data_IF_041852727949
#
_entry.id   IF_041852727949
#
_cell.length_a   1.000
_cell.length_b   1.000
_cell.length_c   1.000
_cell.angle_alpha   90.00
_cell.angle_beta   90.00
_cell.angle_gamma   90.00
#
_symmetry.space_group_name_H-M   'P 1'
#
loop_
_entity.id
_entity.type
_entity.pdbx_description
1 polymer ?
#
# COMPACT_ATOMS: atom_id res chain seq x y z
N UNK A 1 2.13 -24.24 -19.85
CA UNK A 1 2.97 -23.27 -19.97
C UNK A 1 2.30 -21.97 -21.26
N UNK A 2 1.56 -23.02 -22.39
CA UNK A 2 0.86 -22.02 -23.58
C UNK A 2 -0.01 -21.11 -23.10
N UNK A 3 -0.77 -21.85 -22.19
CA UNK A 3 -1.96 -20.40 -21.28
C UNK A 3 -1.47 -19.14 -21.04
N UNK A 4 -0.02 -19.64 -19.87
CA UNK A 4 0.39 -18.29 -19.42
C UNK A 4 1.33 -17.39 -20.17
N UNK A 5 1.52 -17.98 -21.29
CA UNK A 5 2.37 -17.06 -22.26
C UNK A 5 1.04 -16.03 -22.94
N UNK A 6 -0.17 -16.75 -23.59
CA UNK A 6 -0.78 -16.08 -24.44
C UNK A 6 -1.65 -15.10 -23.55
N UNK A 7 -1.90 -15.32 -21.93
CA UNK A 7 -2.04 -14.23 -20.93
C UNK A 7 -1.45 -13.13 -20.96
N UNK A 8 0.09 -13.55 -20.58
CA UNK A 8 1.11 -12.52 -20.71
C UNK A 8 1.13 -11.44 -21.96
N UNK A 9 0.85 -12.16 -22.95
CA UNK A 9 1.26 -11.52 -24.47
C UNK A 9 -0.67 -10.49 -24.27
N UNK A 10 -1.33 -11.20 -24.08
CA UNK A 10 -2.11 -10.36 -24.07
C UNK A 10 -2.90 -8.95 -23.04
N UNK A 11 -1.96 -9.35 -22.08
CA UNK A 11 -1.69 -8.26 -21.22
C UNK A 11 -1.15 -6.75 -21.79
N UNK A 12 0.81 -7.71 -22.12
CA UNK A 12 1.37 -6.52 -22.90
C UNK A 12 0.59 -5.34 -24.19
N UNK A 13 -0.17 -7.22 -24.70
CA UNK A 13 -0.89 -5.99 -26.26
C UNK A 13 -1.57 -4.94 -25.56
N UNK A 14 -2.45 -5.30 -24.06
CA UNK A 14 -3.60 -4.17 -24.20
C UNK A 14 -3.13 -2.83 -23.86
N UNK A 15 -1.79 -3.37 -22.46
CA UNK A 15 -0.97 -2.03 -22.50
C UNK A 15 -0.33 -1.42 -23.20
N UNK A 16 0.24 -1.69 -24.54
CA UNK A 16 0.89 -0.95 -25.54
C UNK A 16 -0.73 -0.34 -25.91
N UNK A 17 -1.52 -1.02 -26.43
CA UNK A 17 -2.92 -0.65 -26.84
C UNK A 17 -3.55 0.70 -26.29
N UNK A 18 -3.69 0.63 -24.82
CA UNK A 18 -3.65 1.61 -24.38
C UNK A 18 -2.86 2.82 -24.19
N UNK A 19 -1.32 2.81 -24.32
CA UNK A 19 -0.70 3.84 -24.70
C UNK A 19 -0.47 4.55 -26.10
N UNK A 20 -0.26 3.87 -26.29
CA UNK A 20 -1.04 3.70 -28.38
C UNK A 20 -2.02 4.54 -28.55
N UNK A 21 -3.30 4.73 -28.02
CA UNK A 21 -4.38 5.02 -27.94
C UNK A 21 -4.44 6.53 -27.35
N UNK A 22 -4.09 6.65 -26.78
CA UNK A 22 -2.95 7.64 -25.77
C UNK A 22 -2.34 8.82 -26.30
N UNK A 23 -1.45 8.46 -26.70
CA UNK A 23 -0.46 8.96 -27.24
C UNK A 23 -1.28 9.16 -29.06
N UNK A 24 -1.95 8.23 -29.60
CA UNK A 24 -2.78 9.06 -30.76
C UNK A 24 -3.66 10.10 -30.94
N UNK A 25 -4.54 9.35 -29.41
CA UNK A 25 -5.23 11.02 -28.86
C UNK A 25 -4.90 12.18 -29.37
N UNK A 26 -3.52 11.97 -28.74
CA UNK A 26 -2.99 14.11 -28.55
C UNK A 26 -2.47 14.18 -29.60
N UNK A 27 -1.98 12.85 -30.70
CA UNK A 27 -1.12 13.34 -32.13
C UNK A 27 -2.15 13.90 -32.89
N UNK A 28 -3.83 13.25 -32.78
CA UNK A 28 -4.31 13.55 -33.51
C UNK A 28 -5.53 14.71 -33.47
N UNK A 29 -5.42 15.22 -31.96
CA UNK A 29 -6.17 16.55 -31.41
C UNK A 29 -7.19 16.33 -31.18
N UNK A 30 -7.73 14.95 -30.98
CA UNK A 30 -8.35 14.49 -30.25
C UNK A 30 -8.94 14.90 -28.66
N UNK A 31 -7.66 14.96 -28.05
CA UNK A 31 -7.12 15.26 -26.64
C UNK A 31 -6.19 16.26 -26.42
N UNK A 32 -6.25 17.31 -26.02
CA UNK A 32 -5.53 18.61 -25.32
C UNK A 32 -4.39 18.02 -24.66
N UNK A 33 -2.72 18.51 -25.72
CA UNK A 33 -1.71 17.87 -25.05
C UNK A 33 -1.25 18.75 -23.66
N UNK A 34 -2.33 19.84 -23.93
CA UNK A 34 -1.92 20.81 -22.21
C UNK A 34 -2.56 20.21 -21.43
N UNK A 35 -3.50 19.11 -21.57
CA UNK A 35 -4.69 19.01 -20.33
C UNK A 35 -4.16 17.33 -20.30
N UNK A 36 -3.39 16.68 -20.78
CA UNK A 36 -3.56 15.24 -20.57
C UNK A 36 -1.91 14.84 -20.90
N UNK A 37 -1.01 15.42 -21.67
CA UNK A 37 0.38 15.31 -22.08
C UNK A 37 0.33 14.07 -23.28
N UNK A 38 1.53 13.59 -23.32
CA UNK A 38 1.67 12.33 -24.16
C UNK A 38 2.77 11.10 -23.61
N UNK A 39 2.38 10.27 -23.49
CA UNK A 39 2.99 8.62 -22.91
C UNK A 39 5.14 9.58 -23.52
N UNK A 40 4.52 9.63 -24.83
CA UNK A 40 6.38 10.04 -24.92
C UNK A 40 7.34 10.95 -24.32
N UNK A 41 6.21 12.28 -24.09
CA UNK A 41 6.72 13.37 -23.14
C UNK A 41 7.29 13.06 -21.73
N UNK A 42 6.19 12.41 -21.39
CA UNK A 42 6.34 12.01 -19.57
C UNK A 42 7.10 10.52 -19.82
N UNK A 43 7.27 10.10 -20.79
CA UNK A 43 8.89 8.99 -20.78
C UNK A 43 10.28 9.96 -21.24
N UNK A 44 10.49 10.99 -21.81
CA UNK A 44 11.43 12.10 -22.16
C UNK A 44 11.90 12.73 -20.65
N UNK A 45 10.55 13.20 -19.83
CA UNK A 45 10.82 13.88 -18.87
C UNK A 45 11.37 13.17 -17.68
N UNK A 46 10.78 11.88 -17.67
CA UNK A 46 11.32 10.86 -16.84
C UNK A 46 12.35 10.72 -16.95
N UNK A 47 13.26 10.47 -18.01
CA UNK A 47 14.32 9.93 -18.59
C UNK A 47 15.66 11.08 -18.44
N UNK A 48 14.61 12.45 -18.69
CA UNK A 48 15.13 13.91 -17.85
C UNK A 48 16.19 14.06 -16.70
N UNK A 49 15.08 13.25 -15.69
CA UNK A 49 15.13 13.52 -14.17
C UNK A 49 16.09 12.64 -13.63
N UNK A 50 15.97 11.08 -14.30
CA UNK A 50 16.90 10.46 -13.79
C UNK A 50 17.86 10.42 -14.45
N UNK A 51 18.35 11.09 -15.28
CA UNK A 51 19.45 11.80 -16.18
C UNK A 51 20.48 13.31 -14.87
N UNK A 52 19.31 13.78 -14.41
CA UNK A 52 20.07 14.97 -13.30
C UNK A 52 19.65 14.53 -12.08
N UNK A 53 19.37 13.46 -11.61
CA UNK A 53 19.48 12.87 -10.13
C UNK A 53 18.59 13.36 -9.46
N UNK A 54 17.81 14.28 -9.51
CA UNK A 54 16.48 14.87 -8.37
C UNK A 54 15.82 13.76 -8.28
N UNK A 55 15.23 12.83 -9.67
CA UNK A 55 14.38 12.26 -9.19
C UNK A 55 14.41 11.58 -8.35
N UNK A 56 15.74 10.52 -7.83
CA UNK A 56 16.14 9.57 -6.70
C UNK A 56 15.82 10.31 -5.51
N UNK A 57 16.89 11.56 -5.09
CA UNK A 57 16.63 11.74 -3.98
C UNK A 57 14.78 12.45 -3.72
N UNK A 58 13.95 12.49 -4.50
CA UNK A 58 12.17 12.68 -4.45
C UNK A 58 11.65 11.58 -4.15
N UNK A 59 12.40 10.65 -4.89
CA UNK A 59 11.32 9.20 -4.33
C UNK A 59 12.00 8.58 -3.28
N UNK A 60 13.37 8.83 -2.93
CA UNK A 60 13.94 8.06 -2.14
C UNK A 60 13.44 8.43 -0.28
N UNK A 61 12.86 10.42 -0.31
CA UNK A 61 12.62 10.42 0.45
C UNK A 61 10.94 9.82 0.54
N UNK A 62 9.96 9.78 -0.58
CA UNK A 62 8.57 9.56 -0.46
C UNK A 62 8.75 7.91 0.45
N UNK A 63 9.78 7.12 -0.50
CA UNK A 63 9.78 5.94 -0.25
C UNK A 63 9.74 5.37 1.72
N UNK A 64 11.18 6.25 1.56
CA UNK A 64 11.42 6.32 3.08
C UNK A 64 10.30 6.70 4.36
N UNK A 65 9.43 7.33 3.96
CA UNK A 65 8.29 7.87 4.36
C UNK A 65 7.02 6.70 4.62
N UNK A 66 6.94 6.28 3.18
CA UNK A 66 5.89 5.48 2.76
C UNK A 66 6.68 4.12 4.24
N UNK A 67 7.57 3.68 3.55
CA UNK A 67 8.08 2.23 3.59
C UNK A 67 7.88 2.02 5.34
N UNK A 68 8.60 3.03 5.98
CA UNK A 68 8.58 2.99 7.36
C UNK A 68 7.65 3.50 8.50
N UNK A 69 6.40 4.23 7.95
CA UNK A 69 5.13 4.27 7.85
C UNK A 69 4.17 2.43 8.23
N UNK A 70 4.59 2.22 6.46
CA UNK A 70 3.62 0.53 6.90
C UNK A 70 4.46 -0.38 7.51
N UNK A 71 5.89 -0.43 7.92
CA UNK A 71 6.73 -1.39 8.73
C UNK A 71 5.79 -1.09 9.81
N UNK A 72 5.86 -0.05 10.49
CA UNK A 72 5.63 0.23 11.60
C UNK A 72 3.94 0.07 11.81
N UNK A 73 3.37 0.32 10.93
CA UNK A 73 1.64 0.13 10.63
C UNK A 73 1.42 -1.15 11.04
N UNK A 74 2.32 -2.00 9.59
CA UNK A 74 1.72 -3.44 9.89
C UNK A 74 2.25 -4.39 10.98
N UNK A 75 3.14 -3.64 12.32
CA UNK A 75 3.82 -4.46 12.94
C UNK A 75 3.21 -4.27 14.16
N UNK A 76 2.69 -2.97 14.21
CA UNK A 76 1.85 -2.04 15.40
C UNK A 76 0.05 -2.75 15.20
N UNK A 77 -0.53 -2.87 13.92
CA UNK A 77 -1.60 -3.39 13.46
C UNK A 77 -1.85 -4.64 13.61
N UNK A 78 -1.01 -5.90 13.09
CA UNK A 78 -0.96 -6.88 13.42
C UNK A 78 -0.85 -7.17 15.05
N UNK A 79 -0.16 -6.69 15.47
CA UNK A 79 0.05 -7.01 17.50
C UNK A 79 -1.43 -6.98 18.08
N UNK A 80 -2.11 -5.41 17.36
CA UNK A 80 -3.12 -5.14 18.25
C UNK A 80 -4.09 -5.80 17.87
N UNK A 81 -4.07 -6.51 16.09
CA UNK A 81 -5.51 -7.31 15.84
C UNK A 81 -5.36 -8.72 16.48
N UNK A 82 -4.07 -9.54 16.57
CA UNK A 82 -3.70 -10.29 17.56
C UNK A 82 -4.27 -10.39 18.96
N UNK A 83 -3.86 -9.03 19.61
CA UNK A 83 -4.16 -9.27 21.03
C UNK A 83 -5.68 -9.23 21.05
N UNK A 84 -6.67 -8.18 20.18
CA UNK A 84 -8.18 -8.31 20.25
C UNK A 84 -8.75 -9.61 19.54
N UNK A 85 -8.12 -10.28 18.70
CA UNK A 85 -8.67 -11.28 18.22
C UNK A 85 -8.40 -12.68 19.25
N UNK A 86 -7.38 -12.78 20.03
CA UNK A 86 -6.89 -13.56 20.97
C UNK A 86 -8.25 -13.70 22.45
N UNK A 87 -8.54 -11.97 22.83
CA UNK A 87 -9.29 -11.80 23.79
C UNK A 87 -10.94 -11.80 23.79
N UNK A 88 -11.40 -12.88 24.14
CA UNK A 88 -13.33 -13.06 24.19
C UNK A 88 -13.69 -12.26 24.71
N UNK A 89 -13.33 -10.33 25.10
CA UNK A 89 -13.99 -9.39 26.00
C UNK A 89 -14.11 -8.42 25.38
N UNK A 90 -12.61 -8.24 25.34
CA UNK A 90 -11.72 -6.96 24.46
C UNK A 90 -12.20 -6.94 23.02
N UNK A 91 -12.04 -8.05 22.07
CA UNK A 91 -12.54 -8.18 20.76
C UNK A 91 -14.29 -7.34 20.43
N UNK A 92 -14.98 -8.28 20.96
CA UNK A 92 -16.32 -7.56 20.74
C UNK A 92 -16.14 -6.34 21.43
N UNK A 93 -16.06 -6.14 22.14
CA UNK A 93 -16.40 -4.53 22.57
C UNK A 93 -15.62 -3.46 22.41
N UNK A 94 -14.54 -3.69 21.64
CA UNK A 94 -13.30 -2.88 21.11
C UNK A 94 -13.74 -3.01 19.39
N UNK A 95 -14.03 -3.73 18.88
CA UNK A 95 -14.30 -3.65 17.49
C UNK A 95 -14.89 -2.80 16.56
N UNK A 96 -16.42 -2.45 17.31
CA UNK A 96 -17.37 -1.30 16.77
C UNK A 96 -16.22 -0.14 16.81
N UNK A 97 -15.79 0.43 17.84
CA UNK A 97 -14.85 1.45 17.86
C UNK A 97 -13.64 1.53 17.02
N UNK A 98 -12.86 0.02 16.58
CA UNK A 98 -12.45 -0.25 15.66
C UNK A 98 -12.48 0.46 14.04
N UNK A 99 -13.73 -0.01 14.10
CA UNK A 99 -14.28 0.32 12.60
C UNK A 99 -14.82 1.93 12.39
N UNK A 100 -14.97 2.08 13.44
CA UNK A 100 -15.98 3.64 13.47
C UNK A 100 -13.87 4.33 12.76
N UNK A 101 -13.00 3.61 13.83
CA UNK A 101 -11.57 4.69 13.74
C UNK A 101 -11.31 4.13 12.26
N UNK A 102 -11.63 3.27 11.45
CA UNK A 102 -11.05 2.70 10.20
C UNK A 102 -12.13 3.69 9.26
N UNK A 103 -13.36 3.97 9.40
CA UNK A 103 -14.14 4.83 8.58
C UNK A 103 -13.72 6.46 8.87
N UNK A 104 -13.02 6.94 9.61
CA UNK A 104 -12.35 7.92 9.27
C UNK A 104 -11.89 8.24 7.96
N UNK A 105 -12.25 9.82 7.29
CA UNK A 105 -11.34 10.11 6.15
C UNK A 105 -9.52 10.75 6.84
N UNK A 106 -8.82 9.38 6.77
CA UNK A 106 -7.39 9.68 7.70
C UNK A 106 -6.65 10.53 7.07
N UNK A 107 -6.70 10.45 5.56
CA UNK A 107 -6.65 11.61 4.42
C UNK A 107 -6.30 12.88 5.57
N UNK A 108 -7.66 12.88 6.16
CA UNK A 108 -7.62 14.88 6.32
C UNK A 108 -7.21 15.11 8.17
N UNK A 109 -6.88 13.96 8.47
CA UNK A 109 -5.62 14.23 9.64
C UNK A 109 -3.96 14.87 9.20
N UNK A 110 -3.52 14.91 7.87
CA UNK A 110 -2.64 15.45 7.36
C UNK A 110 -2.15 17.34 8.20
N UNK A 111 -3.24 17.73 8.32
CA UNK A 111 -2.90 18.82 8.34
C UNK A 111 -2.63 19.25 10.14
N UNK A 112 -3.58 18.45 10.74
CA UNK A 112 -3.17 18.32 12.28
C UNK A 112 -2.16 17.66 12.50
N UNK A 113 -2.02 16.93 12.12
CA UNK A 113 0.07 15.91 12.08
C UNK A 113 0.92 17.25 11.92
N UNK A 114 0.83 18.15 10.92
CA UNK A 114 2.14 18.68 10.97
C UNK A 114 1.86 19.90 11.87
N UNK A 115 0.50 20.35 12.47
CA UNK A 115 0.44 21.25 13.74
C UNK A 115 0.86 20.55 14.93
N UNK A 116 0.81 19.21 15.31
CA UNK A 116 1.00 18.85 16.01
C UNK A 116 2.58 18.08 16.42
N UNK A 117 3.55 17.32 15.78
CA UNK A 117 4.35 17.19 15.29
C UNK A 117 5.36 18.05 14.17
N UNK A 118 5.27 19.00 13.95
CA UNK A 118 5.87 19.87 12.87
C UNK A 118 5.86 19.41 11.21
N UNK A 119 6.59 20.07 10.55
CA UNK A 119 7.19 20.09 9.22
C UNK A 119 8.20 18.78 9.50
N UNK A 120 8.12 17.51 8.58
CA UNK A 120 9.11 16.51 8.10
C UNK A 120 8.69 15.36 8.09
N UNK A 121 9.59 14.66 8.70
CA UNK A 121 9.30 12.97 8.40
C UNK A 121 8.08 12.85 9.58
N UNK A 122 8.39 13.07 10.28
CA UNK A 122 7.05 12.64 11.76
C UNK A 122 5.93 12.46 11.09
N UNK A 123 5.42 14.27 10.53
CA UNK A 123 4.00 14.23 10.21
C UNK A 123 3.93 13.00 9.04
N UNK A 124 4.30 12.80 8.21
CA UNK A 124 4.30 12.16 6.70
C UNK A 124 4.20 10.57 7.06
N UNK A 125 5.52 10.17 7.98
CA UNK A 125 5.31 8.70 9.25
C UNK A 125 4.15 8.77 9.62
N UNK A 126 3.63 9.45 10.40
CA UNK A 126 2.45 9.15 11.04
C UNK A 126 1.16 9.57 10.43
N UNK A 127 0.87 10.06 9.00
CA UNK A 127 0.20 9.74 7.92
C UNK A 127 -0.27 8.25 7.69
N UNK A 128 0.81 8.08 6.61
CA UNK A 128 1.18 6.78 6.18
C UNK A 128 0.91 5.55 7.55
N UNK A 129 1.79 5.83 8.55
CA UNK A 129 1.15 4.61 9.59
C UNK A 129 -0.18 4.56 9.93
N UNK A 130 -0.75 5.87 10.34
CA UNK A 130 -2.22 5.52 10.80
C UNK A 130 -3.17 5.15 9.58
N UNK A 131 -2.95 4.87 8.04
CA UNK A 131 -4.11 4.82 6.91
C UNK A 131 -3.47 3.28 7.38
N UNK A 132 -1.83 2.41 7.61
CA UNK A 132 -2.17 1.54 7.33
C UNK A 132 -2.54 0.77 8.35
N UNK A 133 -2.40 1.12 10.14
CA UNK A 133 -2.56 0.27 11.17
C UNK A 133 -3.77 -0.77 11.50
N UNK A 134 -4.98 0.39 11.05
CA UNK A 134 -5.98 0.04 11.35
C UNK A 134 -6.75 -1.13 10.45
N UNK A 135 -6.83 -1.21 9.00
CA UNK A 135 -6.68 -2.34 8.04
C UNK A 135 -6.37 -3.48 8.78
N UNK A 136 -4.80 -3.60 8.88
CA UNK A 136 -4.21 -4.48 9.39
C UNK A 136 -4.25 -5.19 10.32
N UNK A 137 -4.89 -4.51 11.51
CA UNK A 137 -5.24 -4.70 12.64
C UNK A 137 -6.77 -5.41 12.18
N UNK A 138 -7.42 -5.03 11.96
CA UNK A 138 -8.87 -5.16 11.53
C UNK A 138 -9.11 -6.53 10.72
N UNK A 139 -7.89 -6.92 9.50
CA UNK A 139 -8.01 -7.92 8.93
C UNK A 139 -6.91 -8.86 9.97
N UNK A 140 -6.32 -8.80 10.38
CA UNK A 140 -5.40 -9.39 11.64
C UNK A 140 -6.57 -10.11 12.53
N UNK A 141 -7.49 -9.50 13.00
CA UNK A 141 -8.50 -9.54 13.98
C UNK A 141 -9.81 -10.84 13.37
N UNK A 142 -10.47 -10.54 12.27
CA UNK A 142 -10.92 -11.32 11.43
C UNK A 142 -10.15 -12.89 11.21
N UNK A 143 -9.23 -13.01 10.55
CA UNK A 143 -8.02 -13.74 10.32
C UNK A 143 -8.17 -14.54 11.59
N UNK A 144 -8.20 -14.30 13.01
CA UNK A 144 -8.25 -14.75 14.26
C UNK A 144 -9.41 -15.64 14.21
N UNK A 145 -10.81 -14.96 13.78
CA UNK A 145 -12.11 -15.28 14.15
C UNK A 145 -12.59 -16.68 13.31
N UNK A 146 -11.55 -16.14 12.03
CA UNK A 146 -12.33 -17.29 10.70
C UNK A 146 -11.99 -18.58 11.20
N UNK A 147 -11.00 -18.96 12.39
CA UNK A 147 -10.65 -20.41 13.21
C UNK A 147 -11.77 -20.57 12.94
N UNK A 148 -12.10 -22.31 12.27
CA UNK A 148 -12.72 -23.32 12.62
C UNK A 148 -12.94 -23.64 14.40
N UNK A 149 -14.06 -23.03 15.01
CA UNK A 149 -14.70 -23.57 16.34
C UNK A 149 -13.75 -24.83 16.70
N UNK A 150 -14.21 -25.72 15.83
CA UNK A 150 -14.28 -27.26 16.07
C UNK A 150 -13.03 -27.79 15.95
N UNK A 151 -11.80 -27.08 15.14
CA UNK A 151 -10.69 -27.24 15.36
C UNK A 151 -9.96 -27.19 17.08
N UNK A 152 -10.55 -25.31 16.99
CA UNK A 152 -10.02 -25.26 18.55
C UNK A 152 -10.25 -25.95 19.48
N UNK A 153 -11.69 -26.52 19.49
CA UNK A 153 -12.36 -27.98 20.52
C UNK A 153 -11.35 -28.52 20.52
N UNK A 154 -11.34 -29.58 19.31
CA UNK A 154 -10.73 -31.03 19.18
C UNK A 154 -9.14 -30.37 19.77
N UNK A 155 -8.12 -29.57 19.88
CA UNK A 155 -7.11 -29.05 20.22
C UNK A 155 -7.49 -28.95 21.49
N UNK A 156 -8.32 -28.42 22.31
CA UNK A 156 -8.38 -28.18 23.65
C UNK A 156 -8.55 -30.44 24.15
N UNK A 157 -9.63 -30.32 23.66
CA UNK A 157 -9.46 -32.09 24.30
C UNK A 157 -8.24 -33.06 24.05
N UNK A 158 -7.69 -32.61 23.43
CA UNK A 158 -6.10 -33.64 22.89
C UNK A 158 -4.76 -32.65 24.04
N UNK A 159 -5.56 -32.10 24.62
CA UNK A 159 -5.08 -31.12 25.84
C UNK A 159 -3.84 -30.22 25.73
N UNK A 160 -4.04 -29.48 24.56
CA UNK A 160 -3.35 -28.60 23.89
C UNK A 160 -3.44 -26.83 24.98
N UNK A 161 -2.16 -26.34 25.14
CA UNK A 161 -2.48 -25.19 26.28
C UNK A 161 -2.37 -24.26 24.91
N UNK A 162 -2.99 -23.10 26.18
CA UNK A 162 -3.01 -21.63 25.37
C UNK A 162 -2.10 -21.26 24.34
N UNK A 163 -0.56 -21.57 24.76
CA UNK A 163 0.50 -21.33 23.75
C UNK A 163 0.96 -22.01 22.53
N UNK A 164 0.28 -23.69 22.38
CA UNK A 164 -0.18 -24.63 21.13
C UNK A 164 -1.49 -23.86 20.55
N UNK A 165 -2.22 -23.47 21.46
CA UNK A 165 -3.17 -23.17 20.44
C UNK A 165 -2.65 -21.95 19.60
N UNK A 166 -2.11 -20.91 20.11
CA UNK A 166 -1.56 -19.72 19.43
C UNK A 166 -0.92 -19.69 17.98
N UNK A 167 0.15 -20.79 18.60
CA UNK A 167 1.22 -20.80 17.89
C UNK A 167 0.53 -21.80 16.34
N UNK A 168 0.53 -23.05 16.99
CA UNK A 168 -0.21 -23.92 15.79
C UNK A 168 -1.28 -24.12 15.10
N UNK A 169 -2.45 -22.84 15.35
CA UNK A 169 -3.85 -22.93 14.66
C UNK A 169 -4.03 -20.97 14.72
N UNK A 170 -3.83 -20.50 15.67
CA UNK A 170 -4.43 -18.95 15.72
C UNK A 170 -3.24 -18.05 14.38
N UNK A 171 -2.15 -18.40 15.02
CA UNK A 171 -1.40 -17.72 14.30
C UNK A 171 -0.73 -18.10 12.40
N UNK A 172 -0.88 -19.38 12.37
CA UNK A 172 -0.70 -19.99 11.02
C UNK A 172 -2.01 -19.24 10.43
N UNK A 173 -3.17 -19.45 10.68
CA UNK A 173 -4.54 -18.82 10.05
C UNK A 173 -4.38 -17.17 9.96
N UNK A 174 -4.27 -16.89 10.70
CA UNK A 174 -3.69 -15.42 11.08
C UNK A 174 -2.92 -14.92 9.63
N UNK A 175 -1.47 -15.23 9.30
CA UNK A 175 -1.12 -15.04 8.53
C UNK A 175 -1.01 -14.60 6.90
N UNK A 176 -1.77 -15.25 6.28
CA UNK A 176 -2.65 -14.92 5.39
C UNK A 176 -3.27 -13.93 5.12
N UNK A 177 -4.08 -13.01 6.07
CA UNK A 177 -5.01 -12.35 6.46
C UNK A 177 -3.77 -11.40 6.45
N UNK A 178 -2.98 -11.23 7.47
CA UNK A 178 -1.93 -10.12 7.94
C UNK A 178 -0.79 -9.84 6.18
N UNK A 179 -0.55 -10.74 5.20
CA UNK A 179 0.19 -10.97 4.81
C UNK A 179 -0.67 -10.42 3.42
N UNK A 180 -2.05 -10.50 3.34
CA UNK A 180 -3.16 -9.55 2.25
C UNK A 180 -3.32 -8.33 2.82
N UNK A 181 -3.39 -8.17 3.79
CA UNK A 181 -3.75 -6.47 4.07
C UNK A 181 -2.25 -5.89 3.93
N UNK A 182 -0.69 -6.57 4.09
CA UNK A 182 0.45 -5.98 3.72
C UNK A 182 0.39 -5.70 2.40
N UNK A 183 0.12 -6.42 1.75
CA UNK A 183 -0.45 -6.16 0.22
C UNK A 183 -1.12 -4.68 -0.28
N UNK A 184 -2.38 -4.60 0.14
CA UNK A 184 -3.04 -3.61 0.39
C UNK A 184 -2.63 -2.60 0.81
N UNK A 185 -2.19 -2.64 2.26
CA UNK A 185 -1.63 -1.43 3.13
C UNK A 185 -0.24 -0.76 1.99
N UNK A 186 0.77 -1.14 1.07
CA UNK A 186 1.74 -0.51 0.28
C UNK A 186 0.89 0.35 -0.54
N UNK A 187 -0.06 0.61 -1.06
CA UNK A 187 -1.02 1.51 -1.59
C UNK A 187 -0.92 2.87 -0.73
N UNK A 188 -1.69 2.27 0.44
CA UNK A 188 -2.12 2.98 1.19
C UNK A 188 -1.04 4.00 1.92
N UNK A 189 -0.01 3.26 2.37
CA UNK A 189 1.27 3.81 2.95
C UNK A 189 2.04 4.93 1.95
N UNK A 190 1.78 4.50 0.28
CA UNK A 190 2.42 5.29 -0.42
C UNK A 190 1.60 6.85 -0.41
N UNK A 191 0.27 6.37 -0.33
CA UNK A 191 -0.80 8.01 -0.95
C UNK A 191 -0.96 8.45 0.91
N UNK A 192 -0.40 7.99 1.77
CA UNK A 192 -0.23 8.74 2.74
C UNK A 192 1.46 9.75 2.94
N UNK A 193 2.06 8.74 2.78
CA UNK A 193 3.18 9.81 2.21
C UNK A 193 3.12 11.01 1.53
N UNK A 194 2.81 10.67 0.25
CA UNK A 194 2.48 12.21 -0.93
C UNK A 194 1.39 13.10 -0.26
N UNK A 195 0.15 12.14 0.57
CA UNK A 195 -1.05 13.60 1.01
C UNK A 195 0.14 14.44 1.86
N UNK A 196 0.71 13.60 2.67
CA UNK A 196 1.56 14.17 3.81
C UNK A 196 2.84 15.24 2.95
N UNK A 197 3.51 14.77 1.93
CA UNK A 197 4.12 15.68 1.36
C UNK A 197 3.65 16.78 0.78
N UNK A 198 1.97 16.75 -0.04
CA UNK A 198 1.56 17.69 -0.49
C UNK A 198 1.07 18.57 0.40
N UNK A 199 1.01 18.66 1.95
CA UNK A 199 0.48 19.69 2.76
C UNK A 199 1.81 20.95 2.76
N UNK A 200 3.24 20.29 3.35
CA UNK A 200 4.93 21.17 3.50
C UNK A 200 5.66 19.68 3.58
N UNK A 201 6.13 20.23 2.17
CA UNK A 201 7.61 19.04 2.45
C UNK A 201 8.56 20.10 1.87
N UNK A 202 9.92 19.66 1.60
CA UNK A 202 10.69 20.13 0.96
C UNK A 202 11.56 18.88 -0.28
N UNK A 203 11.09 18.23 0.11
CA UNK A 203 11.12 17.15 -0.63
C UNK A 203 10.51 15.72 -1.11
N UNK A 204 10.46 15.11 -1.76
CA UNK A 204 9.48 13.87 -1.89
C UNK A 204 8.55 14.02 -3.09
N UNK A 205 8.33 13.16 -3.71
CA UNK A 205 7.44 12.69 -4.99
C UNK A 205 6.20 14.09 -4.90
N UNK A 206 5.05 13.81 -4.12
CA UNK A 206 4.37 14.70 -3.28
C UNK A 206 4.59 15.98 -3.54
N UNK A 207 6.23 16.74 -3.18
CA UNK A 207 6.29 17.56 -3.14
C UNK A 207 6.44 18.08 -4.82
N UNK A 208 7.33 17.26 -5.55
CA UNK A 208 7.17 17.74 -6.96
C UNK A 208 6.62 17.57 -7.88
N UNK A 209 5.10 16.92 -7.31
CA UNK A 209 3.55 17.20 -8.04
C UNK A 209 3.02 18.64 -7.41
N UNK A 210 3.28 18.81 -6.16
CA UNK A 210 2.73 20.28 -6.26
C UNK A 210 3.38 21.51 -6.71
N UNK A 211 4.35 21.29 -6.75
CA UNK A 211 5.63 22.16 -7.46
C UNK A 211 5.20 22.25 -9.20
N UNK A 212 4.65 21.04 -9.90
CA UNK A 212 4.34 21.20 -11.17
C UNK A 212 3.14 21.60 -11.14
N UNK A 213 2.14 21.29 -10.12
CA UNK A 213 0.84 22.10 -10.34
C UNK A 213 0.81 23.25 -10.37
N UNK A 214 1.56 23.40 -9.21
CA UNK A 214 1.45 25.45 -9.22
C UNK A 214 1.92 26.31 -10.20
N UNK A 215 2.98 25.38 -11.34
CA UNK A 215 3.51 25.35 -12.45
C UNK A 215 2.31 25.06 -13.48
N UNK A 216 1.50 24.33 -13.41
CA UNK A 216 0.45 24.29 -14.63
C UNK A 216 1.75 22.96 -15.50
N UNK A 217 2.38 22.24 -14.93
CA UNK A 217 3.40 21.43 -15.88
C UNK A 217 2.31 20.12 -15.95
N UNK A 218 1.59 20.08 -16.43
CA UNK A 218 0.99 18.49 -16.53
C UNK A 218 1.74 17.44 -16.43
N UNK A 219 2.87 17.12 -17.58
CA UNK A 219 3.68 16.50 -17.89
C UNK A 219 4.73 16.20 -16.84
N UNK A 220 5.52 17.24 -15.87
CA UNK A 220 6.18 17.25 -14.77
C UNK A 220 5.11 16.63 -13.63
N UNK A 221 3.38 16.80 -13.54
CA UNK A 221 2.73 16.02 -12.96
C UNK A 221 2.89 14.37 -12.74
N UNK A 222 2.56 14.03 -14.00
CA UNK A 222 2.51 12.45 -14.60
C UNK A 222 3.64 11.65 -14.54
N UNK A 223 5.24 12.59 -14.84
CA UNK A 223 6.20 11.73 -14.77
C UNK A 223 6.86 11.26 -13.69
N UNK A 224 6.56 11.79 -12.38
CA UNK A 224 6.75 11.34 -10.85
C UNK A 224 5.69 10.29 -10.57
N UNK A 225 4.02 10.12 -10.71
CA UNK A 225 3.57 9.15 -10.99
C UNK A 225 3.67 7.52 -11.47
N UNK A 226 3.93 8.15 -12.50
CA UNK A 226 4.07 7.10 -13.33
C UNK A 226 5.93 6.43 -12.33
N UNK A 227 6.48 7.12 -12.68
CA UNK A 227 7.97 6.59 -11.54
C UNK A 227 7.34 5.70 -10.33
N UNK A 228 6.80 6.38 -9.60
CA UNK A 228 6.03 5.80 -8.59
C UNK A 228 5.24 4.67 -8.72
N UNK A 229 4.37 4.90 -10.03
CA UNK A 229 3.26 3.45 -9.96
C UNK A 229 4.16 1.87 -10.08
N UNK A 230 5.55 2.46 -10.98
CA UNK A 230 6.24 1.25 -11.31
C UNK A 230 6.71 0.85 -10.05
N UNK A 231 7.52 1.61 -9.07
CA UNK A 231 7.63 1.28 -7.87
C UNK A 231 7.25 0.88 -6.69
N UNK A 232 5.33 0.98 -6.91
CA UNK A 232 4.39 0.86 -6.01
C UNK A 232 4.10 -0.87 -6.98
N UNK A 233 3.84 -1.08 -7.91
CA UNK A 233 4.00 -2.26 -8.96
C UNK A 233 4.98 -3.28 -8.02
N UNK A 234 6.44 -2.72 -8.57
CA UNK A 234 7.23 -3.77 -8.51
C UNK A 234 7.24 -4.37 -6.50
N UNK A 235 6.67 -3.14 -5.75
CA UNK A 235 6.67 -3.43 -4.17
C UNK A 235 5.43 -4.81 -3.94
N UNK A 236 4.65 -4.12 -4.63
CA UNK A 236 3.33 -5.35 -4.40
C UNK A 236 3.71 -6.41 -5.06
N UNK A 237 4.36 -6.87 -6.42
CA UNK A 237 5.50 -8.16 -6.98
C UNK A 237 6.01 -8.74 -5.91
N UNK A 238 6.97 -7.94 -5.30
CA UNK A 238 7.85 -8.45 -4.28
C UNK A 238 7.13 -8.96 -2.93
N UNK A 239 5.90 -8.23 -2.58
CA UNK A 239 5.24 -8.99 -1.46
C UNK A 239 4.30 -10.49 -1.93
N UNK A 240 3.69 -10.24 -3.64
CA UNK A 240 2.91 -11.40 -3.80
C UNK A 240 4.27 -12.77 -3.92
N UNK A 241 4.92 -12.29 -3.98
CA UNK A 241 6.51 -13.64 -4.35
C UNK A 241 6.36 -13.74 -2.62
N UNK A 242 7.26 -12.84 -1.67
CA UNK A 242 7.21 -13.55 -0.74
C UNK A 242 6.45 -14.01 0.06
N UNK A 243 5.07 -13.58 -0.13
CA UNK A 243 3.91 -14.24 -0.01
C UNK A 243 3.31 -15.93 0.12
N UNK A 244 3.61 -15.73 -1.51
CA UNK A 244 4.06 -17.15 -1.91
C UNK A 244 4.83 -18.06 -1.35
N UNK A 245 5.86 -17.82 -0.98
CA UNK A 245 7.17 -18.58 -0.37
C UNK A 245 6.66 -18.74 1.26
N UNK A 246 6.18 -17.57 2.08
CA UNK A 246 5.74 -18.21 3.47
C UNK A 246 4.73 -19.09 3.18
N UNK A 247 3.34 -19.06 2.60
CA UNK A 247 2.17 -19.53 2.53
C UNK A 247 2.43 -21.19 1.79
N UNK A 248 3.84 -21.34 1.54
CA UNK A 248 3.80 -22.82 0.85
C UNK A 248 3.19 -24.11 1.56
N UNK A 249 2.99 -23.95 2.56
CA UNK A 249 2.54 -25.12 3.28
C UNK A 249 1.03 -25.37 3.30
N UNK A 250 0.51 -24.12 3.05
CA UNK A 250 -0.71 -23.90 2.50
C UNK A 250 -1.20 -24.18 1.04
N UNK A 251 -1.67 -25.22 0.91
CA UNK A 251 -1.63 -25.48 -0.93
C UNK A 251 -2.93 -24.95 -0.90
N UNK A 252 -2.41 -23.62 -1.70
CA UNK A 252 -3.30 -23.01 -2.29
C UNK A 252 -2.95 -23.09 -3.73
N UNK A 253 -3.86 -23.54 -4.89
CA UNK A 253 -3.09 -23.23 -5.96
C UNK A 253 -3.93 -21.43 -6.47
N UNK A 254 -3.12 -20.84 -6.65
CA UNK A 254 -2.92 -19.33 -7.09
C UNK A 254 -2.89 -19.31 -8.42
#
# INVERSE_FOLDING_TARGET
MTALRSVAILRLALALATLGFWEAAVALGWASEFWVSSPGRIAARIVQQIRGGELWLHLAVTLGEAFTGLAAGVVAGAALGLLLGVSRRAGPTLEPFVIALNSLPRVALGPILVLYVGIGFASKFLLAFSLVVVPVMLNTYEGIRSVDQVLVHVMRMLGATRWQLFHKLLMPNALPWILSSVRAAVSLSIIGAIVGEFISAQAGIGYMLDVASGAFDITGMFAPLAVLMAFAFAADRCIVALSAHLLRWRAVNI
#
